data_IF_729294109535
#
_entry.id   IF_729294109535
#
_cell.length_a   1.000
_cell.length_b   1.000
_cell.length_c   1.000
_cell.angle_alpha   90.00
_cell.angle_beta   90.00
_cell.angle_gamma   90.00
#
_symmetry.space_group_name_H-M   'P 1'
#
loop_
_entity.id
_entity.type
_entity.pdbx_description
1 polymer ?
#
# COMPACT_ATOMS: atom_id res chain seq x y z
N UNK A 1 56.07 24.83 0.77
CA UNK A 1 55.49 25.25 0.29
C UNK A 1 53.96 24.74 1.54
N UNK A 2 53.34 26.57 1.83
CA UNK A 2 52.31 26.71 2.93
C UNK A 2 51.03 26.38 2.13
N UNK A 3 50.48 24.94 2.81
CA UNK A 3 49.20 24.92 3.08
C UNK A 3 48.59 26.03 3.57
N UNK A 4 47.97 26.51 2.46
CA UNK A 4 46.59 27.95 2.87
C UNK A 4 45.25 27.23 2.87
N UNK A 5 45.00 26.68 4.64
CA UNK A 5 43.77 26.69 4.97
C UNK A 5 43.17 27.89 5.10
N UNK A 6 42.60 28.83 4.69
CA UNK A 6 41.47 30.11 5.05
C UNK A 6 39.93 29.53 5.40
N UNK A 7 40.34 29.22 7.03
CA UNK A 7 38.78 29.70 7.49
C UNK A 7 39.16 30.71 8.08
N UNK A 8 37.86 31.53 7.26
CA UNK A 8 37.74 32.74 7.81
C UNK A 8 36.62 33.16 8.66
N UNK A 9 37.43 32.46 10.05
CA UNK A 9 36.33 32.46 11.37
C UNK A 9 36.33 33.91 11.65
N UNK A 10 35.99 35.13 10.89
CA UNK A 10 35.01 35.99 11.97
C UNK A 10 33.70 35.64 12.95
N UNK A 11 34.02 34.36 13.78
CA UNK A 11 32.95 34.16 14.45
C UNK A 11 32.20 35.23 15.01
N UNK A 12 30.89 35.71 14.82
CA UNK A 12 30.50 36.78 15.56
C UNK A 12 29.74 36.50 16.91
N UNK A 13 29.83 35.41 17.04
CA UNK A 13 29.46 34.60 17.99
C UNK A 13 30.21 33.78 18.99
N UNK A 14 30.05 33.83 20.64
CA UNK A 14 31.22 33.12 21.54
C UNK A 14 30.66 31.71 21.47
N UNK A 15 29.84 31.37 20.35
CA UNK A 15 29.54 29.74 20.53
C UNK A 15 28.59 29.60 19.47
N UNK A 16 29.07 28.47 18.63
CA UNK A 16 28.52 28.23 17.50
C UNK A 16 26.87 27.94 16.91
N UNK A 17 25.98 27.34 17.98
CA UNK A 17 24.60 27.91 18.23
C UNK A 17 23.99 29.19 17.81
N UNK A 18 25.09 29.74 18.78
CA UNK A 18 24.63 31.31 18.56
C UNK A 18 24.92 32.25 17.14
N UNK A 19 25.95 31.43 16.14
CA UNK A 19 26.24 32.37 14.97
C UNK A 19 25.13 32.83 14.07
N UNK A 20 24.90 33.81 13.48
CA UNK A 20 23.75 33.63 13.00
C UNK A 20 23.34 33.41 11.58
N UNK A 21 24.63 33.00 11.12
CA UNK A 21 24.51 32.38 9.68
C UNK A 21 23.79 31.08 9.93
N UNK A 22 24.42 30.37 11.21
CA UNK A 22 24.31 28.95 11.49
C UNK A 22 22.59 28.79 11.72
N UNK A 23 22.31 30.10 12.55
CA UNK A 23 20.42 30.11 13.07
C UNK A 23 19.91 30.23 11.73
N UNK A 24 20.39 31.47 10.67
CA UNK A 24 19.71 31.38 9.49
C UNK A 24 19.44 30.09 8.48
N UNK A 25 20.00 29.33 8.67
CA UNK A 25 20.47 28.50 8.27
C UNK A 25 18.96 27.73 8.64
N UNK A 26 19.32 27.17 10.07
CA UNK A 26 18.47 26.37 10.52
C UNK A 26 16.79 27.17 10.44
N UNK A 27 16.75 28.44 10.80
CA UNK A 27 15.45 28.67 10.48
C UNK A 27 15.17 28.19 8.80
N UNK A 28 15.58 28.35 7.92
CA UNK A 28 15.84 27.73 6.22
C UNK A 28 14.82 26.49 6.34
N UNK A 29 15.66 25.59 7.39
CA UNK A 29 15.45 24.30 7.57
C UNK A 29 14.17 23.64 7.70
N UNK A 30 13.83 24.49 8.92
CA UNK A 30 12.12 24.37 9.83
C UNK A 30 11.14 25.10 8.47
N UNK A 31 11.39 26.24 8.48
CA UNK A 31 10.31 26.95 7.80
C UNK A 31 9.88 25.64 6.18
N UNK A 32 11.45 25.12 5.49
CA UNK A 32 10.44 24.12 4.12
C UNK A 32 10.31 22.97 4.83
N UNK A 33 10.39 22.11 5.97
CA UNK A 33 9.47 21.18 6.68
C UNK A 33 7.85 21.51 7.39
N UNK A 34 7.89 22.81 7.36
CA UNK A 34 6.79 23.28 7.46
C UNK A 34 6.00 23.39 6.64
N UNK A 35 6.16 23.98 5.58
CA UNK A 35 5.90 24.21 4.09
C UNK A 35 5.77 22.84 3.78
N UNK A 36 6.44 21.53 3.95
CA UNK A 36 6.19 20.13 3.22
C UNK A 36 4.82 19.87 4.39
N UNK A 37 5.28 19.67 5.39
CA UNK A 37 4.06 19.62 6.31
C UNK A 37 2.79 19.95 5.83
N UNK A 38 2.54 21.47 5.56
CA UNK A 38 1.22 21.93 5.21
C UNK A 38 0.66 21.57 3.97
N UNK A 39 1.64 21.24 3.17
CA UNK A 39 1.32 20.89 1.50
C UNK A 39 0.78 18.96 1.88
N UNK A 40 1.51 18.34 2.56
CA UNK A 40 0.80 17.11 3.10
C UNK A 40 -0.23 17.13 3.44
N UNK A 41 -0.26 17.86 4.73
CA UNK A 41 -1.39 17.62 5.58
C UNK A 41 -2.57 18.34 4.64
N UNK A 42 -2.62 19.39 3.54
CA UNK A 42 -3.76 19.62 2.83
C UNK A 42 -4.22 19.10 1.71
N UNK A 43 -3.46 18.01 1.24
CA UNK A 43 -3.29 16.98 0.46
C UNK A 43 -4.20 15.56 0.95
N UNK A 44 -3.87 15.61 1.89
CA UNK A 44 -4.66 14.48 3.25
C UNK A 44 -5.62 15.17 3.29
N UNK A 45 -5.75 16.07 3.78
CA UNK A 45 -7.40 16.79 4.18
C UNK A 45 -8.16 16.80 2.85
N UNK A 46 -8.02 16.92 1.73
CA UNK A 46 -8.33 17.22 0.43
C UNK A 46 -8.87 15.82 -0.21
N UNK A 47 -7.94 14.50 0.07
CA UNK A 47 -8.56 13.28 -0.10
C UNK A 47 -9.57 12.77 1.08
N UNK A 48 -9.48 13.03 2.09
CA UNK A 48 -10.54 12.50 3.04
C UNK A 48 -12.09 13.08 2.25
N UNK A 49 -11.79 14.11 1.96
CA UNK A 49 -12.87 15.30 2.04
C UNK A 49 -13.69 14.42 0.51
N UNK A 50 -12.92 13.73 -0.65
CA UNK A 50 -13.03 13.51 -1.90
C UNK A 50 -13.53 12.26 -1.64
N UNK A 51 -13.30 11.31 -0.46
CA UNK A 51 -13.35 10.17 0.03
C UNK A 51 -15.18 10.38 0.37
N UNK A 52 -15.02 11.28 1.29
CA UNK A 52 -16.70 11.14 2.16
C UNK A 52 -17.60 11.69 0.87
N UNK A 53 -17.14 12.24 0.14
CA UNK A 53 -17.58 12.51 -1.06
C UNK A 53 -18.43 11.19 -1.83
N UNK A 54 -17.45 10.40 -2.01
CA UNK A 54 -17.64 8.93 -2.73
C UNK A 54 -18.15 8.25 -2.33
N UNK A 55 -18.06 8.25 -0.86
CA UNK A 55 -18.94 7.51 0.00
C UNK A 55 -20.44 7.71 0.30
N UNK A 56 -20.75 7.59 -0.41
CA UNK A 56 -22.28 7.64 -0.21
C UNK A 56 -23.09 6.12 0.26
N UNK A 57 -24.32 6.51 1.14
CA UNK A 57 -25.02 4.61 1.35
C UNK A 57 -25.05 4.60 0.20
N UNK A 58 -23.99 3.35 -0.24
CA UNK A 58 -24.24 2.41 -1.66
C UNK A 58 -22.92 2.00 -2.37
N UNK A 59 -21.92 3.09 -2.05
CA UNK A 59 -20.85 2.79 -2.05
C UNK A 59 -20.22 1.41 -1.89
N UNK A 60 -20.53 1.04 -0.71
CA UNK A 60 -19.76 -0.26 -0.33
C UNK A 60 -20.45 -1.43 -1.33
N UNK A 61 -21.70 -1.28 -1.49
CA UNK A 61 -22.66 -2.13 -2.73
C UNK A 61 -22.34 -1.67 -3.99
N UNK A 62 -21.40 -1.14 -4.55
CA UNK A 62 -20.29 -0.71 -5.56
C UNK A 62 -18.95 -0.78 -5.30
N UNK A 63 -18.39 -1.91 -4.51
CA UNK A 63 -17.00 -1.87 -4.61
C UNK A 63 -17.03 -3.64 -5.00
N UNK A 64 -17.71 -4.37 -5.10
CA UNK A 64 -17.98 -6.01 -5.16
C UNK A 64 -18.84 -5.90 -6.92
N UNK A 65 -19.90 -5.14 -6.82
CA UNK A 65 -20.70 -5.14 -7.74
C UNK A 65 -20.39 -3.91 -9.17
N UNK A 66 -19.29 -3.32 -8.85
CA UNK A 66 -19.14 -2.52 -9.79
C UNK A 66 -17.32 -2.97 -10.23
N UNK A 67 -16.90 -4.03 -9.63
CA UNK A 67 -15.97 -4.75 -10.07
C UNK A 67 -15.57 -5.82 -11.17
N UNK A 68 -17.06 -6.19 -11.60
CA UNK A 68 -17.50 -7.46 -12.06
C UNK A 68 -16.73 -8.68 -11.92
N UNK A 69 -16.05 -8.30 -10.21
CA UNK A 69 -15.35 -9.97 -9.73
C UNK A 69 -16.30 -11.16 -9.80
N UNK A 70 -16.15 -12.38 -10.54
CA UNK A 70 -17.39 -12.91 -10.49
C UNK A 70 -17.52 -13.47 -8.79
N UNK A 71 -18.57 -14.07 -8.31
CA UNK A 71 -18.82 -14.02 -7.12
C UNK A 71 -19.39 -15.45 -6.89
N UNK A 72 -19.30 -16.62 -5.98
CA UNK A 72 -19.78 -18.23 -6.01
C UNK A 72 -20.25 -18.01 -4.20
N UNK A 73 -21.67 -18.74 -4.03
CA UNK A 73 -21.96 -19.08 -2.54
C UNK A 73 -21.24 -20.27 -2.30
N UNK A 74 -20.98 -20.42 -0.97
CA UNK A 74 -20.33 -21.26 -0.24
C UNK A 74 -20.61 -22.44 -0.86
N UNK A 75 -22.13 -23.21 -0.62
CA UNK A 75 -22.74 -24.54 -1.22
C UNK A 75 -21.85 -25.08 -2.73
N UNK A 76 -21.52 -23.80 -3.25
CA UNK A 76 -21.00 -24.19 -4.77
C UNK A 76 -19.57 -24.39 -4.84
N UNK A 77 -18.98 -23.38 -4.07
CA UNK A 77 -17.43 -23.56 -3.66
C UNK A 77 -17.58 -25.40 -3.12
N UNK A 78 -18.13 -25.50 -2.14
CA UNK A 78 -18.13 -26.79 -1.40
C UNK A 78 -18.55 -27.84 -2.70
N UNK A 79 -19.02 -27.96 -3.89
CA UNK A 79 -19.38 -28.95 -4.73
C UNK A 79 -18.56 -28.93 -5.36
N UNK A 80 -17.36 -28.06 -5.57
CA UNK A 80 -16.52 -27.60 -6.65
C UNK A 80 -15.31 -28.63 -5.87
N UNK A 81 -15.56 -28.24 -4.98
CA UNK A 81 -13.96 -29.10 -4.07
C UNK A 81 -14.59 -30.38 -3.81
N UNK A 82 -15.49 -31.15 -3.44
CA UNK A 82 -16.28 -32.66 -3.50
C UNK A 82 -15.88 -32.90 -4.64
N UNK A 83 -16.51 -31.93 -5.91
CA UNK A 83 -16.21 -32.85 -7.77
C UNK A 83 -14.57 -33.25 -7.64
N UNK A 84 -13.90 -32.82 -7.37
CA UNK A 84 -12.43 -32.83 -7.35
C UNK A 84 -12.10 -32.14 -8.88
N UNK A 85 -12.77 -30.88 -8.81
CA UNK A 85 -12.81 -29.89 -10.19
C UNK A 85 -10.89 -29.28 -10.08
N UNK A 86 -10.69 -29.26 -10.69
CA UNK A 86 -9.30 -28.38 -11.69
C UNK A 86 -9.45 -26.93 -10.89
N UNK A 87 -9.30 -26.33 -9.41
CA UNK A 87 -10.00 -25.38 -8.69
C UNK A 87 -8.19 -25.32 -7.93
N UNK A 88 -8.18 -24.23 -7.66
CA UNK A 88 -7.86 -23.56 -6.47
C UNK A 88 -7.92 -22.30 -5.77
N UNK A 89 -8.19 -22.95 -4.48
CA UNK A 89 -8.29 -21.84 -3.61
C UNK A 89 -7.36 -21.46 -2.73
N UNK A 90 -7.72 -19.67 -2.91
CA UNK A 90 -6.41 -19.09 -2.56
C UNK A 90 -7.01 -18.13 -1.64
N UNK A 91 -6.17 -17.86 -0.82
CA UNK A 91 -6.68 -17.08 0.48
C UNK A 91 -5.59 -15.84 0.85
N UNK A 92 -6.54 -15.00 0.86
CA UNK A 92 -5.65 -12.97 0.45
C UNK A 92 -5.33 -12.46 1.71
N UNK A 93 -5.88 -13.29 3.09
CA UNK A 93 -5.79 -12.81 4.13
C UNK A 93 -4.42 -12.71 5.16
N UNK A 94 -4.23 -12.04 6.22
CA UNK A 94 -2.86 -11.98 6.60
C UNK A 94 -2.75 -13.18 6.96
N UNK A 95 -1.09 -13.93 7.34
CA UNK A 95 -0.90 -15.00 7.44
C UNK A 95 -1.19 -16.01 8.86
N UNK A 96 -1.10 -15.21 9.91
CA UNK A 96 -2.25 -15.67 11.11
C UNK A 96 -3.46 -15.72 10.58
N UNK A 97 -4.52 -15.10 10.50
CA UNK A 97 -5.88 -15.58 9.89
C UNK A 97 -6.01 -16.66 9.45
N UNK A 98 -4.80 -17.17 7.86
CA UNK A 98 -5.45 -18.11 7.82
C UNK A 98 -4.91 -19.40 8.29
N UNK A 99 -3.87 -19.17 9.51
CA UNK A 99 -3.57 -20.52 10.08
C UNK A 99 -4.43 -20.62 11.29
N UNK A 100 -4.89 -19.58 11.46
CA UNK A 100 -6.53 -20.29 12.79
C UNK A 100 -7.98 -20.48 12.02
N UNK A 101 -8.25 -19.97 10.76
CA UNK A 101 -9.06 -20.60 10.02
C UNK A 101 -9.07 -20.47 8.42
N UNK A 102 -8.71 -21.80 7.54
CA UNK A 102 -8.87 -21.87 6.44
C UNK A 102 -9.57 -22.66 5.78
N UNK A 103 -10.13 -22.23 4.37
CA UNK A 103 -10.93 -23.34 3.50
C UNK A 103 -9.76 -24.57 3.42
N UNK A 104 -10.56 -26.11 3.59
CA UNK A 104 -9.79 -26.98 3.03
C UNK A 104 -8.70 -27.11 1.68
N UNK A 105 -7.42 -27.33 1.50
CA UNK A 105 -6.78 -27.08 0.32
C UNK A 105 -6.87 -25.72 0.18
N UNK A 106 -6.99 -25.11 0.66
CA UNK A 106 -6.37 -23.60 0.51
C UNK A 106 -5.19 -23.13 0.68
N UNK A 107 -4.34 -22.20 -0.32
CA UNK A 107 -3.23 -21.53 0.17
C UNK A 107 -2.59 -19.86 0.21
N UNK A 108 -1.88 -20.08 2.02
CA UNK A 108 -1.87 -18.60 1.94
C UNK A 108 -1.44 -18.10 1.34
N UNK A 109 -1.78 -16.29 0.32
CA UNK A 109 -1.53 -15.75 -0.74
C UNK A 109 -1.98 -13.92 -0.06
N UNK A 110 -1.51 -13.76 1.21
CA UNK A 110 -1.73 -12.61 1.41
C UNK A 110 -1.59 -11.23 0.37
N UNK A 111 -2.08 -10.38 0.66
CA UNK A 111 -3.20 -9.17 -0.60
C UNK A 111 -1.63 -8.96 -1.19
N UNK A 112 -0.48 -8.16 -0.51
CA UNK A 112 0.36 -7.62 -0.89
C UNK A 112 1.26 -8.67 -2.16
N UNK A 113 1.06 -9.64 -2.12
CA UNK A 113 1.71 -10.94 -2.93
C UNK A 113 1.16 -11.89 -3.98
N UNK A 114 -0.18 -11.65 -3.30
CA UNK A 114 -1.17 -12.36 -4.65
C UNK A 114 -1.48 -12.01 -5.98
N UNK A 115 -0.79 -10.80 -6.62
CA UNK A 115 -0.94 -10.69 -7.85
C UNK A 115 0.65 -11.24 -8.12
N UNK A 116 1.60 -11.12 -7.57
CA UNK A 116 2.60 -11.45 -8.14
C UNK A 116 2.81 -13.18 -8.27
N UNK A 117 2.04 -14.10 -7.20
CA UNK A 117 2.31 -15.40 -6.81
C UNK A 117 0.85 -16.09 -7.66
N UNK A 118 -0.36 -15.82 -8.36
CA UNK A 118 -0.97 -16.37 -8.55
C UNK A 118 -0.96 -17.14 -9.48
N UNK A 119 -0.12 -16.80 -10.38
CA UNK A 119 0.39 -17.55 -11.93
C UNK A 119 0.92 -18.76 -11.49
N UNK A 120 1.86 -19.13 -10.77
CA UNK A 120 2.85 -19.96 -10.32
C UNK A 120 2.12 -20.57 -9.09
N UNK A 121 0.70 -20.60 -9.13
CA UNK A 121 -0.22 -21.33 -8.18
C UNK A 121 -0.84 -21.91 -8.92
N UNK A 122 -1.62 -21.68 -9.87
CA UNK A 122 -2.38 -21.84 -10.90
C UNK A 122 -2.43 -23.30 -11.59
N UNK A 123 -3.07 -23.92 -12.00
CA UNK A 123 -2.53 -24.95 -12.94
C UNK A 123 -2.47 -24.22 -14.14
N UNK A 124 -1.68 -25.09 -15.26
CA UNK A 124 -1.41 -24.29 -16.53
C UNK A 124 -2.10 -24.78 -17.26
N UNK A 125 -3.12 -23.47 -17.71
CA UNK A 125 -4.37 -23.14 -18.68
C UNK A 125 -4.51 -23.88 -19.55
N UNK A 126 -5.51 -25.08 -19.59
CA UNK A 126 -5.57 -25.73 -21.20
C UNK A 126 -7.14 -25.28 -21.52
N UNK A 127 -7.95 -24.17 -20.64
CA UNK A 127 -8.98 -24.26 -21.37
C UNK A 127 -9.33 -22.91 -22.02
N UNK A 128 -9.14 -22.48 -23.49
CA UNK A 128 -9.62 -21.29 -23.63
C UNK A 128 -9.63 -21.83 -25.25
N UNK A 129 -10.58 -22.58 -25.45
CA UNK A 129 -11.30 -23.78 -26.61
C UNK A 129 -12.27 -24.19 -26.63
N UNK A 130 -13.26 -23.64 -26.30
CA UNK A 130 -14.83 -24.13 -26.88
C UNK A 130 -15.61 -23.34 -26.56
N UNK A 131 -16.29 -22.31 -26.50
CA UNK A 131 -17.49 -21.97 -26.88
C UNK A 131 -17.81 -20.74 -27.88
N UNK A 132 -18.07 -21.85 -28.36
CA UNK A 132 -19.06 -20.94 -30.03
C UNK A 132 -20.71 -21.12 -29.56
#
# INVERSE_FOLDING_TARGET
>A
MRCRSRNSSHALAAHPSAEPEIQAVIGRVAARRAAILAVTGRADAALDRAWARAAQPGAEALSVAASNTPSLPAAEVRRLLDEETDVVVVDASRFEEFSTMSIPGGRSLPGGELVYRIRATSPPCQAMARLS
#
